data_IF_725054342212
#
_entry.id   IF_725054342212
#
_cell.length_a   1.000
_cell.length_b   1.000
_cell.length_c   1.000
_cell.angle_alpha   90.00
_cell.angle_beta   90.00
_cell.angle_gamma   90.00
#
_symmetry.space_group_name_H-M   'P 1'
#
loop_
_entity.id
_entity.type
_entity.pdbx_description
1 polymer ?
#
# COMPACT_ATOMS: atom_id res chain seq x y z
N UNK A 1 17.43 -17.42 12.36
CA UNK A 1 17.81 -17.76 13.70
C UNK A 1 19.10 -16.79 14.29
N UNK A 2 18.97 -15.70 14.05
CA UNK A 2 20.02 -14.90 14.12
C UNK A 2 19.30 -13.36 14.60
N UNK A 3 18.28 -13.00 14.69
CA UNK A 3 17.35 -11.96 15.34
C UNK A 3 17.07 -11.94 16.58
N UNK A 4 17.11 -12.76 17.37
CA UNK A 4 17.07 -12.62 19.00
C UNK A 4 18.29 -12.08 19.55
N UNK A 5 19.12 -11.79 19.03
CA UNK A 5 20.35 -11.31 19.94
C UNK A 5 20.41 -9.60 20.33
N UNK A 6 19.81 -8.86 19.75
CA UNK A 6 19.60 -7.43 20.28
C UNK A 6 18.93 -7.36 21.11
N UNK A 7 18.08 -8.03 21.68
CA UNK A 7 16.92 -7.41 22.58
C UNK A 7 17.74 -8.26 24.15
N UNK A 8 19.12 -7.83 24.60
CA UNK A 8 19.57 -8.19 25.86
C UNK A 8 18.20 -7.54 27.03
N UNK A 9 18.15 -8.65 27.74
CA UNK A 9 16.76 -8.71 28.94
C UNK A 9 17.35 -8.17 30.54
N UNK A 10 18.49 -7.65 29.85
CA UNK A 10 19.13 -6.97 31.48
C UNK A 10 18.50 -5.43 32.09
N UNK A 11 17.44 -4.96 30.67
CA UNK A 11 17.01 -3.22 31.45
C UNK A 11 15.56 -3.82 31.32
N UNK A 12 15.91 -3.73 32.65
CA UNK A 12 13.92 -4.35 33.27
C UNK A 12 12.78 -3.30 33.26
N UNK A 13 13.24 -1.99 32.53
CA UNK A 13 12.41 -1.01 32.65
C UNK A 13 11.75 -0.79 30.91
N UNK A 14 12.11 -1.87 30.07
CA UNK A 14 11.90 -2.26 28.94
C UNK A 14 10.96 -3.57 28.56
N UNK A 15 11.43 -4.55 29.51
CA UNK A 15 10.82 -5.48 29.54
C UNK A 15 8.90 -5.08 29.80
N UNK A 16 8.52 -4.02 30.46
CA UNK A 16 7.39 -4.29 31.09
C UNK A 16 5.90 -3.58 29.74
N UNK A 17 7.15 -3.37 28.95
CA UNK A 17 5.85 -2.92 27.85
C UNK A 17 6.39 -4.21 26.12
N UNK A 18 5.37 -4.42 26.12
CA UNK A 18 5.34 -5.57 24.87
C UNK A 18 5.71 -4.59 23.30
N UNK A 19 7.04 -4.92 23.01
CA UNK A 19 8.21 -4.08 21.79
C UNK A 19 6.26 -3.62 20.92
N UNK A 20 5.60 -4.85 20.73
CA UNK A 20 4.56 -4.50 19.97
C UNK A 20 3.55 -3.63 19.91
N UNK A 21 2.65 -3.53 21.50
CA UNK A 21 2.35 -2.19 21.58
C UNK A 21 2.94 -1.34 21.57
N UNK A 22 4.72 -1.21 21.84
CA UNK A 22 5.03 0.12 22.16
C UNK A 22 5.19 0.55 20.27
N UNK A 23 5.89 -0.19 19.81
CA UNK A 23 5.58 0.40 18.70
C UNK A 23 4.39 0.96 17.80
N UNK A 24 3.35 0.08 18.07
CA UNK A 24 1.98 0.52 17.46
C UNK A 24 1.76 1.94 18.51
N UNK A 25 1.72 2.58 19.42
CA UNK A 25 1.79 3.85 20.00
C UNK A 25 2.37 4.70 19.35
N UNK A 26 3.73 4.51 19.09
CA UNK A 26 4.84 5.14 18.12
C UNK A 26 4.37 5.43 16.93
N UNK A 27 3.39 4.48 16.54
CA UNK A 27 3.45 4.45 14.90
C UNK A 27 1.92 5.10 15.29
N UNK A 28 0.88 5.25 15.75
CA UNK A 28 -0.17 6.05 16.25
C UNK A 28 0.05 7.62 16.28
N UNK A 29 1.13 7.75 17.23
CA UNK A 29 2.00 8.79 17.22
C UNK A 29 1.93 9.65 16.16
N UNK A 30 3.18 8.96 15.15
CA UNK A 30 3.64 9.34 14.05
C UNK A 30 2.86 9.86 13.47
N UNK A 31 1.70 9.00 13.26
CA UNK A 31 0.91 9.32 11.57
C UNK A 31 -0.41 10.54 12.32
N UNK A 32 -0.61 10.83 13.82
CA UNK A 32 -1.13 11.74 14.34
C UNK A 32 -0.78 13.10 13.71
N UNK A 33 0.67 12.82 14.40
CA UNK A 33 1.57 14.53 13.79
C UNK A 33 1.25 14.83 12.51
N UNK A 34 1.30 13.48 11.35
CA UNK A 34 1.56 14.01 10.30
C UNK A 34 0.43 14.00 9.35
N UNK A 35 -0.89 14.17 10.21
CA UNK A 35 -2.00 14.45 9.98
C UNK A 35 -2.68 15.55 10.18
N UNK A 36 -2.17 15.79 11.73
CA UNK A 36 -1.91 16.93 12.20
C UNK A 36 -1.34 18.00 11.29
N UNK A 37 -0.20 17.96 10.79
CA UNK A 37 1.01 18.85 10.04
C UNK A 37 0.22 19.28 8.70
N UNK A 38 -0.20 18.17 8.00
CA UNK A 38 -1.29 18.47 6.53
C UNK A 38 -2.28 18.92 6.90
N UNK A 39 -3.15 18.76 8.13
CA UNK A 39 -4.34 19.63 7.77
C UNK A 39 -4.82 20.73 8.51
N UNK A 40 -3.88 21.01 9.38
CA UNK A 40 -3.89 22.35 10.68
C UNK A 40 -2.46 23.64 10.32
N UNK A 41 -1.70 22.42 9.76
CA UNK A 41 -0.63 23.95 9.93
C UNK A 41 0.00 23.80 7.93
N UNK A 42 -0.72 23.23 7.40
CA UNK A 42 -0.74 23.57 5.69
C UNK A 42 -1.96 24.54 5.01
N UNK A 43 -1.09 26.22 5.79
CA UNK A 43 -2.16 27.02 5.12
C UNK A 43 -2.36 27.07 3.42
N UNK A 44 -1.85 26.15 2.50
CA UNK A 44 -1.84 26.33 1.47
C UNK A 44 -3.14 25.29 0.89
N UNK A 45 -4.17 24.25 2.05
CA UNK A 45 -5.10 23.70 1.75
C UNK A 45 -6.15 24.86 1.59
N UNK A 46 -6.49 25.28 -0.06
CA UNK A 46 -7.45 26.46 0.00
C UNK A 46 -8.47 26.09 0.80
N UNK A 47 -8.96 27.85 1.75
CA UNK A 47 -10.05 28.15 2.18
C UNK A 47 -11.45 28.17 1.15
N UNK A 48 -11.67 27.46 -0.16
CA UNK A 48 -12.64 27.18 -1.28
C UNK A 48 -12.82 26.02 -1.33
N UNK A 49 -12.32 24.63 -0.65
CA UNK A 49 -12.20 23.53 -0.84
C UNK A 49 -13.07 22.88 0.33
N UNK A 50 -13.52 23.62 1.51
CA UNK A 50 -14.19 23.83 2.77
C UNK A 50 -15.55 23.64 2.56
N UNK A 51 -16.18 23.15 1.78
CA UNK A 51 -17.69 22.41 1.77
C UNK A 51 -17.68 21.11 2.65
N UNK A 52 -18.65 21.86 3.76
CA UNK A 52 -17.67 21.34 4.96
C UNK A 52 -18.68 19.46 4.77
N UNK A 53 -19.28 18.74 3.18
CA UNK A 53 -19.76 17.42 3.83
C UNK A 53 -18.73 16.71 3.06
N UNK A 54 -17.72 16.95 2.22
CA UNK A 54 -16.57 16.28 1.06
C UNK A 54 -15.85 15.83 2.10
N UNK A 55 -15.48 16.98 3.23
CA UNK A 55 -14.00 16.98 3.71
C UNK A 55 -13.63 15.63 4.82
N UNK A 56 -14.46 15.12 5.52
CA UNK A 56 -14.54 13.59 5.74
C UNK A 56 -14.12 12.23 4.92
N UNK A 57 -15.28 12.41 3.78
CA UNK A 57 -14.57 11.35 2.74
C UNK A 57 -13.29 11.50 2.30
N UNK A 58 -12.59 12.80 1.82
CA UNK A 58 -11.70 13.10 1.44
C UNK A 58 -10.71 12.76 2.79
N UNK A 59 -10.68 12.95 3.32
CA UNK A 59 -9.38 12.95 4.41
C UNK A 59 -9.37 11.49 4.73
N UNK A 60 -10.67 10.64 4.92
CA UNK A 60 -10.55 9.02 4.68
C UNK A 60 -10.22 8.53 3.80
N UNK A 61 -10.26 9.01 2.82
CA UNK A 61 -9.40 8.86 1.51
C UNK A 61 -8.11 8.33 1.76
N UNK A 62 -7.11 9.24 2.66
CA UNK A 62 -5.82 9.53 2.36
C UNK A 62 -4.85 8.18 2.80
N UNK A 63 -3.80 8.09 2.83
CA UNK A 63 -3.47 6.82 3.31
C UNK A 63 -2.78 6.96 4.74
N UNK A 64 -2.20 8.24 4.85
CA UNK A 64 -1.84 8.09 6.13
C UNK A 64 -3.18 8.07 7.59
N UNK A 65 -4.39 8.05 6.91
CA UNK A 65 -5.61 8.46 7.89
C UNK A 65 -5.78 6.90 8.03
N UNK A 66 -6.07 6.23 6.89
CA UNK A 66 -5.97 5.16 6.51
C UNK A 66 -5.16 3.98 7.70
N UNK A 67 -3.78 4.20 7.55
CA UNK A 67 -2.87 4.15 8.63
C UNK A 67 -2.97 4.15 9.83
N UNK A 68 -3.22 5.41 10.32
CA UNK A 68 -3.89 5.53 11.99
C UNK A 68 -5.10 4.48 12.19
N UNK A 69 -5.72 4.91 11.26
CA UNK A 69 -6.97 3.70 12.12
C UNK A 69 -6.43 2.37 11.59
N UNK A 70 -5.84 1.73 10.70
CA UNK A 70 -5.25 0.48 11.33
C UNK A 70 -4.45 0.34 12.16
N UNK A 71 -3.94 1.13 13.12
CA UNK A 71 -3.00 0.93 14.16
C UNK A 71 -3.60 1.34 15.26
N UNK A 72 -4.75 1.84 15.28
CA UNK A 72 -5.88 1.69 16.47
C UNK A 72 -6.56 0.36 16.29
N UNK A 73 -7.13 -0.18 15.25
CA UNK A 73 -7.49 -1.54 15.07
C UNK A 73 -6.54 -2.59 15.41
N UNK A 74 -5.38 -2.49 15.67
CA UNK A 74 -4.00 -3.35 15.99
C UNK A 74 -3.93 -3.60 17.77
N UNK A 75 -4.34 -2.28 18.29
CA UNK A 75 -4.02 -2.52 19.48
C UNK A 75 -5.34 -3.02 20.19
N UNK A 76 -5.94 -3.73 19.48
CA UNK A 76 -7.79 -4.72 20.08
C UNK A 76 -7.12 -5.83 19.46
N UNK A 77 -6.33 -6.13 18.54
CA UNK A 77 -6.28 -7.40 17.70
C UNK A 77 -4.75 -8.58 18.61
N UNK A 78 -4.96 -9.85 18.38
CA UNK A 78 -3.41 -10.13 18.71
C UNK A 78 -2.04 -9.23 17.65
N UNK A 79 -1.29 -9.75 18.82
CA UNK A 79 0.11 -9.46 18.27
C UNK A 79 0.73 -9.99 16.94
N UNK A 80 1.12 -9.21 16.00
CA UNK A 80 1.58 -9.91 15.11
C UNK A 80 2.74 -9.05 14.02
N UNK A 81 3.47 -9.77 13.76
CA UNK A 81 4.74 -9.09 12.82
C UNK A 81 4.51 -8.53 11.67
N UNK A 82 3.60 -9.15 11.08
CA UNK A 82 2.93 -9.20 10.14
C UNK A 82 2.60 -7.69 9.49
N UNK A 83 1.49 -7.77 10.39
CA UNK A 83 0.90 -6.31 10.94
C UNK A 83 2.00 -5.13 10.60
N UNK A 84 2.72 -5.12 11.28
CA UNK A 84 3.54 -3.98 11.26
C UNK A 84 4.50 -3.54 10.18
N UNK A 85 4.64 -4.72 8.87
CA UNK A 85 5.05 -4.63 8.16
C UNK A 85 5.04 -3.18 7.05
N UNK A 86 3.22 -2.99 6.72
CA UNK A 86 3.08 -1.48 5.47
C UNK A 86 3.45 -0.48 6.61
N UNK A 87 3.67 -0.37 8.10
CA UNK A 87 3.93 0.69 8.65
C UNK A 87 5.07 0.87 8.60
N UNK A 88 6.07 0.30 8.83
CA UNK A 88 7.50 0.29 8.57
C UNK A 88 7.96 0.44 6.81
N UNK A 89 7.47 0.23 5.96
CA UNK A 89 7.56 0.35 4.37
C UNK A 89 7.12 1.95 4.36
N UNK A 90 5.87 2.38 4.78
CA UNK A 90 5.26 3.92 4.49
C UNK A 90 6.39 4.76 4.88
N UNK A 91 6.91 4.25 6.51
CA UNK A 91 7.60 5.71 7.33
C UNK A 91 8.69 5.29 6.71
N UNK A 92 9.71 4.33 6.47
CA UNK A 92 10.81 4.46 5.67
C UNK A 92 10.76 5.01 4.75
N UNK A 93 9.72 5.19 3.65
CA UNK A 93 9.66 5.71 2.44
C UNK A 93 9.27 7.48 2.76
N UNK A 94 8.52 7.72 3.40
CA UNK A 94 8.20 8.94 4.09
C UNK A 94 9.65 9.61 4.34
N UNK A 95 9.89 8.80 5.42
CA UNK A 95 11.06 9.53 5.86
C UNK A 95 12.24 9.61 5.10
N UNK A 96 12.65 9.10 3.66
CA UNK A 96 13.68 9.11 2.62
C UNK A 96 13.09 10.05 1.81
N UNK A 97 11.75 10.15 1.48
CA UNK A 97 10.79 11.80 1.11
C UNK A 97 11.46 12.69 1.52
N UNK A 98 11.09 12.61 2.64
CA UNK A 98 11.46 13.90 3.61
C UNK A 98 13.10 14.79 3.43
N UNK A 99 13.80 12.89 3.68
CA UNK A 99 14.89 13.54 3.58
C UNK A 99 15.63 13.75 2.61
N UNK A 100 15.32 13.44 1.49
CA UNK A 100 15.88 14.13 -0.19
C UNK A 100 14.88 14.84 -0.66
N UNK A 101 13.86 15.46 0.00
CA UNK A 101 12.99 16.42 -0.86
C UNK A 101 13.05 17.77 0.04
N UNK A 102 12.72 17.51 1.30
CA UNK A 102 12.58 18.37 2.31
C UNK A 102 13.81 18.98 3.22
N UNK A 103 14.55 18.00 3.59
CA UNK A 103 15.91 18.19 4.68
C UNK A 103 17.20 18.78 3.74
N UNK A 104 17.52 18.48 2.51
CA UNK A 104 18.15 18.56 1.89
C UNK A 104 18.40 18.50 0.37
N UNK A 105 17.54 19.93 0.38
CA UNK A 105 17.30 20.22 -1.20
C UNK A 105 18.64 20.85 -1.78
N UNK A 106 18.53 19.93 -2.88
CA UNK A 106 19.76 20.73 -3.82
C UNK A 106 21.19 20.08 -3.34
N UNK A 107 21.37 18.91 -2.33
CA UNK A 107 23.00 18.39 -2.06
C UNK A 107 23.07 17.34 -3.30
N UNK A 108 24.23 17.23 -4.05
CA UNK A 108 24.48 16.45 -4.63
C UNK A 108 24.36 14.78 -4.15
N UNK A 109 24.51 14.29 -2.83
CA UNK A 109 23.58 13.47 -2.37
C UNK A 109 22.09 13.37 -2.96
N UNK A 110 21.10 14.32 -2.80
CA UNK A 110 19.96 14.31 -2.88
C UNK A 110 19.56 14.02 -4.25
N UNK A 111 20.40 14.40 -5.46
CA UNK A 111 20.17 14.44 -6.80
C UNK A 111 20.09 13.27 -7.26
N UNK A 112 21.54 12.69 -6.25
CA UNK A 112 21.92 11.32 -6.74
C UNK A 112 20.78 10.37 -6.08
N UNK A 113 20.27 9.87 -5.01
CA UNK A 113 19.38 9.56 -4.45
C UNK A 113 17.67 10.07 -4.80
N UNK A 114 17.16 11.06 -4.75
CA UNK A 114 16.04 11.00 -6.10
C UNK A 114 15.59 9.91 -6.89
N UNK A 115 16.58 9.70 -7.80
CA UNK A 115 15.66 8.98 -8.78
C UNK A 115 15.97 7.28 -8.50
N UNK A 116 16.95 7.30 -7.61
CA UNK A 116 16.66 5.56 -6.83
C UNK A 116 15.44 5.59 -5.72
N UNK A 117 14.90 6.19 -4.99
CA UNK A 117 13.95 6.72 -3.94
C UNK A 117 12.41 6.36 -5.07
N UNK A 118 12.90 7.04 -6.21
CA UNK A 118 11.42 6.86 -6.79
C UNK A 118 11.62 5.37 -7.48
N UNK A 119 12.21 4.77 -8.00
CA UNK A 119 12.17 3.26 -8.20
C UNK A 119 12.00 2.46 -7.45
N UNK A 120 12.21 2.79 -6.39
CA UNK A 120 11.77 2.03 -5.09
C UNK A 120 10.66 1.87 -4.63
N UNK A 121 10.30 3.22 -4.69
CA UNK A 121 8.86 3.33 -4.18
C UNK A 121 7.91 2.87 -4.35
N UNK A 122 7.53 2.55 -5.76
CA UNK A 122 6.52 1.78 -6.56
C UNK A 122 6.52 0.36 -5.93
N UNK A 123 7.63 -0.53 -6.17
CA UNK A 123 7.85 -2.06 -5.86
C UNK A 123 7.69 -2.00 -4.37
N UNK A 124 8.15 -1.19 -3.43
CA UNK A 124 7.84 -1.31 -1.61
C UNK A 124 6.21 -0.76 -1.55
N UNK A 125 5.54 0.04 -2.09
CA UNK A 125 4.08 0.18 -1.95
C UNK A 125 3.12 -1.21 -2.51
N UNK A 126 3.94 -1.97 -4.00
CA UNK A 126 2.96 -3.08 -4.09
C UNK A 126 3.57 -4.08 -3.31
N UNK A 127 4.69 -4.38 -2.82
CA UNK A 127 5.17 -5.30 -1.74
C UNK A 127 4.08 -5.11 -0.64
N UNK A 128 3.92 -3.53 -0.03
CA UNK A 128 3.14 -3.25 1.27
C UNK A 128 1.46 -3.70 1.22
N UNK A 129 0.93 -3.65 -0.44
CA UNK A 129 -0.53 -4.41 -0.55
C UNK A 129 -0.40 -5.88 -0.70
N UNK A 130 0.21 -6.31 -1.22
CA UNK A 130 0.49 -8.04 -0.70
C UNK A 130 0.46 -8.22 0.48
N UNK A 131 1.28 -7.77 1.32
CA UNK A 131 1.14 -7.84 3.02
C UNK A 131 0.04 -7.73 3.24
N UNK A 132 -1.34 -6.72 2.95
CA UNK A 132 -1.97 -5.97 3.26
C UNK A 132 -3.14 -7.10 2.87
N UNK A 133 -3.36 -7.62 1.68
CA UNK A 133 -4.16 -8.84 1.57
C UNK A 133 -3.79 -10.12 2.07
N UNK A 134 -2.15 -10.35 2.55
CA UNK A 134 -2.18 -11.53 3.74
C UNK A 134 -2.80 -11.16 4.98
N UNK A 135 -2.57 -10.13 5.49
CA UNK A 135 -2.98 -9.53 6.75
C UNK A 135 -5.02 -9.66 7.07
N UNK A 136 -5.41 -9.50 5.51
CA UNK A 136 -7.11 -9.60 5.55
C UNK A 136 -7.09 -11.55 5.62
N UNK A 137 -6.36 -11.78 5.24
CA UNK A 137 -6.10 -13.57 5.33
C UNK A 137 -5.88 -14.02 7.12
N UNK A 138 -4.84 -13.35 7.71
CA UNK A 138 -4.90 -13.92 9.09
C UNK A 138 -6.02 -12.71 9.78
N UNK A 139 -6.61 -12.02 9.68
CA UNK A 139 -7.87 -11.81 10.13
C UNK A 139 -9.00 -12.26 10.23
N UNK A 140 -9.18 -13.01 9.23
CA UNK A 140 -10.18 -13.75 8.73
C UNK A 140 -9.89 -15.29 9.39
N UNK A 141 -8.79 -15.63 9.86
CA UNK A 141 -8.37 -16.99 10.60
C UNK A 141 -8.91 -16.54 12.47
N UNK A 142 -8.45 -15.39 12.11
CA UNK A 142 -8.47 -15.00 14.12
C UNK A 142 -10.07 -14.72 14.37
N UNK A 143 -10.54 -14.48 13.16
CA UNK A 143 -11.87 -13.83 13.57
C UNK A 143 -12.53 -15.28 13.61
N UNK A 144 -12.10 -16.36 13.17
CA UNK A 144 -12.76 -18.14 13.00
C UNK A 144 -12.52 -17.92 14.23
N UNK A 145 -11.60 -18.30 14.71
CA UNK A 145 -11.43 -18.97 16.19
C UNK A 145 -12.11 -18.30 17.39
N UNK A 146 -11.31 -16.72 17.02
CA UNK A 146 -12.08 -15.96 18.32
C UNK A 146 -14.22 -15.51 18.36
N UNK A 147 -14.56 -16.41 17.07
CA UNK A 147 -16.39 -16.23 16.55
C UNK A 147 -16.82 -14.40 16.51
N UNK A 148 -15.82 -13.60 16.35
CA UNK A 148 -15.33 -12.27 16.49
C UNK A 148 -15.64 -11.89 15.02
N UNK A 149 -16.40 -11.78 14.20
CA UNK A 149 -15.80 -10.88 13.04
C UNK A 149 -15.72 -8.76 12.91
N UNK A 150 -15.77 -8.41 14.02
CA UNK A 150 -15.59 -7.10 13.99
C UNK A 150 -14.43 -6.36 13.20
N UNK A 151 -13.54 -7.18 13.45
CA UNK A 151 -11.89 -6.60 13.43
C UNK A 151 -11.80 -7.00 11.73
N UNK A 152 -12.58 -8.08 10.98
CA UNK A 152 -12.09 -8.16 9.78
C UNK A 152 -12.90 -7.48 9.15
N UNK A 153 -14.33 -7.11 9.57
CA UNK A 153 -15.27 -6.63 8.63
C UNK A 153 -14.88 -4.99 8.38
N UNK A 154 -14.38 -4.49 9.85
CA UNK A 154 -13.41 -2.98 9.51
C UNK A 154 -12.18 -3.33 9.00
N UNK A 155 -11.74 -3.82 9.00
CA UNK A 155 -10.41 -3.32 8.51
C UNK A 155 -10.54 -3.89 6.77
N UNK A 156 -10.94 -4.94 6.02
CA UNK A 156 -11.58 -4.92 4.90
C UNK A 156 -12.55 -3.84 4.64
N UNK A 157 -12.77 -2.98 5.00
CA UNK A 157 -13.69 -1.99 4.67
C UNK A 157 -12.75 -1.19 4.14
N UNK A 158 -11.90 -0.94 5.26
CA UNK A 158 -10.61 0.29 4.99
C UNK A 158 -9.35 -0.21 3.88
N UNK A 159 -9.50 -1.46 3.81
CA UNK A 159 -8.70 -2.06 2.47
C UNK A 159 -9.43 -1.78 1.32
N UNK A 160 -10.47 -1.84 1.42
CA UNK A 160 -11.33 -1.26 0.07
C UNK A 160 -10.97 0.07 -0.21
N UNK A 161 -11.47 0.95 0.82
CA UNK A 161 -11.47 1.97 1.08
C UNK A 161 -10.03 2.48 0.32
N UNK A 162 -8.63 1.69 0.76
CA UNK A 162 -7.53 1.99 0.22
C UNK A 162 -7.21 1.58 -1.49
N UNK A 163 -7.76 0.54 -1.70
CA UNK A 163 -7.71 -0.02 -3.04
C UNK A 163 -8.45 1.29 -4.54
N UNK A 164 -9.57 1.83 -3.43
CA UNK A 164 -9.88 2.92 -4.40
C UNK A 164 -8.81 3.84 -4.84
N UNK A 165 -8.38 4.36 -3.93
CA UNK A 165 -7.27 5.43 -4.02
C UNK A 165 -5.73 4.78 -4.61
N UNK A 166 -5.55 3.65 -4.33
CA UNK A 166 -4.18 3.38 -4.11
C UNK A 166 -3.67 2.24 -5.29
N UNK A 167 -2.98 2.88 -6.49
CA UNK A 167 -2.71 2.09 -7.68
C UNK A 167 -2.23 0.50 -7.78
N UNK A 168 -0.80 0.85 -6.50
CA UNK A 168 -0.16 -0.44 -5.97
C UNK A 168 -1.50 -1.33 -5.16
N UNK A 169 -2.38 -1.24 -4.06
CA UNK A 169 -3.01 -2.04 -4.12
C UNK A 169 -4.21 -2.87 -5.32
N UNK A 170 -4.41 -1.83 -6.28
CA UNK A 170 -5.45 -2.28 -7.46
C UNK A 170 -4.49 -3.75 -8.16
N UNK A 171 -2.87 -3.21 -8.26
CA UNK A 171 -1.99 -3.83 -8.87
C UNK A 171 -1.66 -5.56 -8.14
N UNK A 172 -1.25 -5.37 -7.12
CA UNK A 172 -1.47 -6.44 -6.24
C UNK A 172 -2.89 -7.29 -6.06
N UNK A 173 -3.96 -6.74 -6.57
CA UNK A 173 -5.02 -7.47 -6.34
C UNK A 173 -5.30 -8.54 -7.71
N UNK A 174 -5.02 -7.58 -8.80
CA UNK A 174 -4.98 -7.95 -10.02
C UNK A 174 -3.87 -9.19 -9.85
N UNK A 175 -2.92 -9.18 -9.51
CA UNK A 175 -1.89 -9.94 -9.58
C UNK A 175 -2.39 -11.25 -8.84
N UNK A 176 -2.52 -11.42 -8.05
CA UNK A 176 -3.21 -12.27 -7.19
C UNK A 176 -4.67 -12.99 -8.15
N UNK A 177 -5.38 -12.26 -8.58
CA UNK A 177 -6.60 -12.55 -9.58
C UNK A 177 -5.74 -13.58 -10.17
N UNK A 178 -4.86 -12.74 -11.48
CA UNK A 178 -4.42 -14.20 -12.02
C UNK A 178 -3.16 -15.21 -11.74
N UNK A 179 -2.69 -15.52 -10.62
CA UNK A 179 -2.59 -16.63 -10.15
C UNK A 179 -3.11 -17.73 -10.00
N UNK A 180 -4.03 -16.52 -8.99
CA UNK A 180 -5.88 -17.79 -9.16
C UNK A 180 -6.15 -18.60 -10.54
N UNK A 181 -6.80 -17.66 -11.27
CA UNK A 181 -6.62 -18.12 -12.83
C UNK A 181 -5.70 -19.05 -13.07
N UNK A 182 -4.70 -18.82 -13.19
CA UNK A 182 -3.70 -20.22 -13.70
C UNK A 182 -4.03 -21.52 -13.12
N UNK A 183 -4.05 -21.32 -11.22
CA UNK A 183 -4.54 -22.42 -10.61
C UNK A 183 -5.84 -23.28 -11.15
N UNK A 184 -6.89 -22.25 -11.27
CA UNK A 184 -8.07 -22.59 -11.41
C UNK A 184 -8.23 -23.33 -13.18
N UNK A 185 -7.08 -22.62 -14.22
CA UNK A 185 -7.08 -23.64 -15.36
C UNK A 185 -6.04 -24.88 -15.38
N UNK A 186 -5.67 -25.20 -14.28
CA UNK A 186 -5.16 -26.29 -14.12
C UNK A 186 -6.20 -27.85 -14.47
N UNK A 187 -5.99 -28.45 -15.54
CA UNK A 187 -7.19 -29.93 -15.48
C UNK A 187 -7.54 -30.70 -14.13
N UNK A 188 -6.82 -30.40 -13.02
CA UNK A 188 -7.11 -31.12 -12.10
C UNK A 188 -8.45 -30.50 -11.35
N UNK A 189 -9.22 -29.38 -11.84
CA UNK A 189 -10.13 -28.26 -11.24
C UNK A 189 -11.20 -28.40 -11.89
N UNK A 190 -12.19 -29.37 -11.34
CA UNK A 190 -13.82 -29.72 -11.96
C UNK A 190 -14.21 -28.51 -12.23
N UNK A 191 -15.37 -28.81 -13.41
CA UNK A 191 -15.78 -28.06 -14.33
C UNK A 191 -16.36 -26.97 -13.55
N UNK A 192 -17.81 -27.51 -12.89
CA UNK A 192 -18.38 -26.76 -11.78
C UNK A 192 -17.82 -25.53 -11.06
N UNK A 193 -16.52 -25.63 -10.78
CA UNK A 193 -15.74 -24.67 -9.93
C UNK A 193 -15.27 -23.89 -10.90
N UNK A 194 -14.77 -24.45 -11.63
CA UNK A 194 -13.95 -23.15 -12.74
C UNK A 194 -15.33 -22.67 -13.02
N UNK A 195 -16.71 -22.74 -13.21
CA UNK A 195 -17.70 -21.73 -13.75
C UNK A 195 -17.89 -21.20 -12.88
N UNK A 196 -17.93 -21.27 -11.30
CA UNK A 196 -18.25 -20.54 -10.27
C UNK A 196 -17.26 -19.64 -9.84
N UNK A 197 -15.94 -19.78 -10.74
CA UNK A 197 -14.46 -18.85 -10.24
C UNK A 197 -15.21 -17.75 -11.31
N UNK A 198 -15.21 -18.27 -12.51
CA UNK A 198 -15.51 -17.34 -13.95
C UNK A 198 -16.36 -16.01 -13.33
N UNK A 199 -17.67 -16.78 -12.75
CA UNK A 199 -18.81 -15.75 -12.16
C UNK A 199 -18.53 -15.04 -11.02
N UNK A 200 -17.48 -15.28 -10.38
CA UNK A 200 -16.85 -14.90 -8.85
C UNK A 200 -15.98 -13.63 -9.55
N UNK A 201 -15.21 -13.71 -10.72
CA UNK A 201 -14.44 -12.73 -11.30
C UNK A 201 -14.60 -11.96 -11.49
N UNK A 202 -15.55 -12.15 -12.48
CA UNK A 202 -16.87 -10.79 -13.42
C UNK A 202 -17.20 -10.29 -12.08
N UNK A 203 -17.85 -10.17 -11.51
CA UNK A 203 -18.58 -9.45 -10.46
C UNK A 203 -17.01 -8.26 -9.49
N UNK A 204 -15.85 -9.48 -9.50
CA UNK A 204 -14.79 -8.47 -8.83
C UNK A 204 -14.25 -7.35 -9.66
N UNK A 205 -13.52 -7.82 -11.47
CA UNK A 205 -13.79 -7.10 -12.60
C UNK A 205 -14.48 -5.80 -12.47
N UNK A 206 -15.62 -6.39 -12.23
CA UNK A 206 -17.03 -4.86 -12.55
C UNK A 206 -16.99 -3.91 -11.59
N UNK A 207 -16.61 -4.52 -10.01
CA UNK A 207 -16.45 -3.37 -9.34
C UNK A 207 -14.34 -3.05 -9.05
N UNK A 208 -13.99 -3.35 -9.72
CA UNK A 208 -13.04 -2.95 -9.71
C UNK A 208 -12.82 -1.81 -11.20
N UNK A 209 -13.76 -2.11 -12.17
CA UNK A 209 -13.44 -1.47 -13.96
C UNK A 209 -13.90 -0.35 -13.57
N UNK A 210 -15.20 -0.10 -12.14
CA UNK A 210 -15.04 1.33 -11.72
C UNK A 210 -14.42 2.77 -11.90
N UNK A 211 -13.08 2.08 -11.45
CA UNK A 211 -11.69 3.00 -11.04
C UNK A 211 -10.78 3.33 -13.00
N UNK A 212 -11.23 2.45 -13.59
CA UNK A 212 -10.16 2.18 -14.27
C UNK A 212 -10.45 2.60 -16.32
N UNK A 213 -11.37 3.41 -16.03
CA UNK A 213 -11.64 3.51 -17.81
C UNK A 213 -10.77 4.58 -19.07
N UNK A 214 -8.99 4.50 -18.01
CA UNK A 214 -8.74 5.25 -18.92
C UNK A 214 -7.24 4.81 -19.41
N UNK A 215 -6.24 3.61 -18.66
CA UNK A 215 -4.89 4.36 -19.13
C UNK A 215 -4.26 2.69 -19.40
N UNK A 216 -4.86 1.76 -18.74
CA UNK A 216 -4.63 0.23 -18.72
C UNK A 216 -4.79 -1.17 -19.67
N UNK A 217 -5.63 -0.33 -20.52
CA UNK A 217 -5.78 -1.11 -22.30
C UNK A 217 -4.69 -1.01 -23.09
N UNK A 218 -4.30 0.04 -23.28
CA UNK A 218 -3.20 0.16 -24.33
C UNK A 218 -1.79 -0.51 -24.39
N UNK A 219 -0.90 -0.59 -22.53
CA UNK A 219 0.16 -0.85 -22.22
C UNK A 219 0.65 -2.45 -22.99
N UNK A 220 -0.30 -3.42 -23.02
CA UNK A 220 -0.67 -4.59 -22.72
C UNK A 220 -0.79 -5.24 -24.22
N UNK A 221 -0.93 -4.42 -25.22
CA UNK A 221 -1.15 -5.03 -26.16
C UNK A 221 -0.39 -4.33 -27.23
N UNK A 222 0.84 -3.68 -27.07
CA UNK A 222 1.92 -3.95 -28.26
C UNK A 222 2.69 -4.72 -27.96
N UNK A 223 3.20 -6.00 -29.80
CA UNK A 223 3.98 -6.27 -29.87
C UNK A 223 5.35 -5.35 -30.26
N UNK A 224 6.14 -5.14 -29.69
CA UNK A 224 7.05 -4.36 -30.09
C UNK A 224 7.93 -4.93 -31.39
N UNK A 225 7.44 -5.16 -32.36
CA UNK A 225 8.29 -5.16 -33.33
C UNK A 225 9.71 -4.70 -33.35
N UNK A 226 10.39 -5.86 -33.36
CA UNK A 226 11.71 -5.60 -34.00
C UNK A 226 11.83 -5.02 -35.62
N UNK A 227 11.92 -4.05 -35.64
CA UNK A 227 13.03 -3.66 -37.20
C UNK A 227 14.33 -2.73 -36.76
N UNK A 228 14.92 -3.70 -37.65
CA UNK A 228 16.37 -3.67 -37.47
C UNK A 228 16.56 -2.12 -38.91
N UNK A 229 17.53 -1.48 -38.99
CA UNK A 229 17.56 -1.04 -40.21
C UNK A 229 17.90 0.76 -39.76
N UNK A 230 19.69 0.59 -39.46
CA UNK A 230 20.12 2.07 -40.64
C UNK A 230 19.98 3.12 -41.35
N UNK A 231 19.98 4.28 -41.35
CA UNK A 231 20.51 4.84 -42.04
C UNK A 231 20.60 6.29 -41.21
N UNK A 232 21.68 7.15 -41.17
CA UNK A 232 22.09 8.35 -41.13
C UNK A 232 21.47 9.54 -41.68
N UNK A 233 21.61 11.01 -41.25
CA UNK A 233 21.69 12.11 -41.69
C UNK A 233 21.81 13.37 -40.20
N UNK A 234 23.24 13.40 -40.47
CA UNK A 234 23.66 15.09 -40.03
C UNK A 234 22.95 15.99 -40.78
N UNK A 235 22.60 17.34 -40.68
CA UNK A 235 22.25 18.27 -40.50
C UNK A 235 21.77 19.32 -40.32
N UNK A 236 21.97 20.16 -38.99
CA UNK A 236 22.09 21.84 -39.32
C UNK A 236 20.55 21.99 -39.08
N UNK A 237 20.43 23.11 -37.73
CA UNK A 237 20.28 24.50 -38.03
C UNK A 237 20.63 24.88 -36.61
N UNK A 238 21.29 25.72 -36.90
CA UNK A 238 21.46 27.41 -36.63
C UNK A 238 21.35 28.16 -37.20
N UNK A 239 20.50 29.43 -37.35
CA UNK A 239 20.05 30.12 -37.76
C UNK A 239 18.99 29.40 -39.38
#
# INVERSE_FOLDING_TARGET
MYSAWIFNPEKKYLAIIPWYKLTNYCCILTYSIVIYKRYLCDENINKNEFESNTLISYILKTENVQLIISAFLWTVTEESFFKLVPFAIYATLNLSCFLVFEAYPQTQFSISLAPFISFIKNPCLIFSAFIDIFIIGLLFHESFKKNSYYVFFLYSFIWCLKMDNSEASRIALFKILKVVDIIFRNQMVPKKINQSWLCFRMKILRLLSISNSGNFIDSTNRPDFYSDGTEGKVEQIVS
#
